data_IF_648939157710
#
_entry.id   IF_648939157710
#
_cell.length_a   1.000
_cell.length_b   1.000
_cell.length_c   1.000
_cell.angle_alpha   90.00
_cell.angle_beta   90.00
_cell.angle_gamma   90.00
#
_symmetry.space_group_name_H-M   'P 1'
#
loop_
_entity.id
_entity.type
_entity.pdbx_description
1 polymer ?
#
# COMPACT_ATOMS: atom_id res chain seq x y z
N UNK A 1 21.50 14.44 -10.58
CA UNK A 1 20.40 13.66 -10.74
C UNK A 1 18.84 14.42 -11.01
N UNK A 2 17.87 13.88 -11.75
CA UNK A 2 16.81 14.16 -11.93
C UNK A 2 16.11 13.76 -10.62
N UNK A 3 15.42 14.61 -10.11
CA UNK A 3 14.18 14.39 -8.61
C UNK A 3 13.28 15.50 -9.16
N UNK A 4 11.92 14.78 -8.21
CA UNK A 4 10.87 15.67 -7.65
C UNK A 4 10.76 15.87 -6.63
N UNK A 5 10.61 17.12 -5.81
CA UNK A 5 10.08 17.25 -4.43
C UNK A 5 10.27 18.32 -3.63
N UNK A 6 10.04 18.89 -2.85
CA UNK A 6 9.68 20.41 -2.68
C UNK A 6 10.68 20.84 -1.18
N UNK A 7 10.61 21.89 -1.14
CA UNK A 7 11.46 22.97 0.01
C UNK A 7 9.94 23.84 1.34
N UNK A 8 8.96 23.59 0.79
CA UNK A 8 7.81 24.01 1.70
C UNK A 8 6.83 23.01 1.35
N UNK A 9 5.78 22.50 2.65
CA UNK A 9 4.92 22.32 2.52
C UNK A 9 3.49 23.51 2.11
N UNK A 10 3.20 23.33 0.87
CA UNK A 10 2.09 23.64 -0.03
C UNK A 10 1.11 22.90 -0.25
N UNK A 11 -0.51 23.31 -0.35
CA UNK A 11 -1.58 22.97 -0.73
C UNK A 11 -0.80 22.22 -2.46
N UNK A 12 -1.66 21.20 -2.75
CA UNK A 12 -1.51 21.00 -4.08
C UNK A 12 -1.60 21.63 -5.19
N UNK A 13 -2.05 22.60 -5.14
CA UNK A 13 -2.64 23.38 -6.27
C UNK A 13 -1.68 24.43 -6.18
N UNK A 14 -1.12 24.73 -5.14
CA UNK A 14 -0.06 25.68 -5.60
C UNK A 14 0.69 25.02 -6.56
N UNK A 15 1.71 26.16 -7.57
CA UNK A 15 2.43 25.39 -8.68
C UNK A 15 3.96 24.67 -7.59
N UNK A 16 4.16 25.65 -6.74
CA UNK A 16 5.76 24.79 -5.91
C UNK A 16 5.04 23.86 -4.96
N UNK A 17 3.93 23.21 -4.85
CA UNK A 17 3.47 22.22 -4.07
C UNK A 17 4.79 20.76 -4.06
N UNK A 18 5.14 20.78 -5.40
CA UNK A 18 6.37 19.99 -6.38
C UNK A 18 6.97 20.69 -7.10
N UNK A 19 8.42 20.38 -7.31
CA UNK A 19 9.33 20.83 -8.24
C UNK A 19 10.04 19.85 -8.77
N UNK A 20 10.36 20.40 -9.96
CA UNK A 20 11.33 19.34 -10.73
C UNK A 20 13.00 20.00 -10.41
N UNK A 21 13.68 18.95 -9.65
CA UNK A 21 15.12 19.30 -9.13
C UNK A 21 15.63 18.39 -9.58
N UNK A 22 17.18 19.22 -9.56
CA UNK A 22 18.76 18.41 -9.77
C UNK A 22 19.32 18.35 -8.62
N UNK A 23 19.44 16.96 -8.05
CA UNK A 23 20.22 16.93 -7.07
C UNK A 23 21.46 15.83 -7.14
N UNK A 24 22.43 15.88 -6.46
CA UNK A 24 23.60 14.89 -6.10
C UNK A 24 23.72 13.40 -6.34
N UNK A 25 23.78 12.80 -6.84
CA UNK A 25 23.72 11.15 -6.68
C UNK A 25 23.95 10.89 -5.37
N UNK A 26 23.05 9.83 -5.24
CA UNK A 26 23.22 9.41 -3.57
C UNK A 26 24.30 8.38 -3.96
N UNK A 27 25.59 8.07 -2.48
CA UNK A 27 26.01 7.27 -2.51
C UNK A 27 25.79 5.82 -1.89
N UNK A 28 25.51 4.56 -1.86
CA UNK A 28 24.94 3.85 -1.29
C UNK A 28 25.76 3.13 0.41
N UNK A 29 24.80 2.97 1.12
CA UNK A 29 25.51 2.34 2.46
C UNK A 29 25.67 1.23 2.32
N UNK A 30 26.28 0.46 3.61
CA UNK A 30 27.11 -1.10 3.36
C UNK A 30 25.97 -1.77 2.89
N UNK A 31 24.41 -1.58 3.36
CA UNK A 31 23.06 -2.53 2.82
C UNK A 31 22.37 -2.33 1.76
N UNK A 32 23.15 -1.11 1.42
CA UNK A 32 21.99 -0.43 0.07
C UNK A 32 22.06 -1.04 -1.25
N UNK A 33 20.90 -0.92 -2.08
CA UNK A 33 21.27 -1.06 -3.13
C UNK A 33 21.27 0.14 -3.86
N UNK A 34 21.63 0.69 -5.22
CA UNK A 34 21.45 2.20 -5.83
C UNK A 34 20.91 1.28 -6.90
N UNK A 35 19.64 2.06 -6.76
CA UNK A 35 18.20 1.67 -7.86
C UNK A 35 18.49 2.77 -8.91
N UNK A 36 18.40 2.78 -10.30
CA UNK A 36 18.07 3.25 -11.46
C UNK A 36 16.25 3.08 -11.47
N UNK A 37 15.83 4.33 -11.12
CA UNK A 37 14.07 4.03 -10.80
C UNK A 37 13.75 4.10 -12.35
N UNK A 38 12.44 3.27 -12.56
CA UNK A 38 12.42 3.29 -13.97
C UNK A 38 10.94 3.80 -14.07
N UNK A 39 10.17 2.90 -12.62
CA UNK A 39 8.73 3.43 -12.31
C UNK A 39 8.52 3.87 -10.95
N UNK A 40 7.50 4.56 -10.80
CA UNK A 40 6.75 4.58 -9.43
C UNK A 40 5.28 4.74 -9.40
N UNK A 41 4.60 4.42 -8.01
CA UNK A 41 3.54 4.51 -7.92
C UNK A 41 3.12 5.68 -6.24
N UNK A 42 2.27 6.22 -6.86
CA UNK A 42 1.82 7.28 -5.95
C UNK A 42 0.94 6.92 -4.75
N UNK A 43 0.93 6.88 -3.44
CA UNK A 43 -0.04 6.42 -2.39
C UNK A 43 -0.03 7.80 -1.37
N UNK A 44 -1.17 7.52 -0.57
CA UNK A 44 -2.06 8.61 0.17
C UNK A 44 -1.09 9.34 1.55
N UNK A 45 0.33 8.60 1.77
CA UNK A 45 1.70 8.46 2.82
C UNK A 45 2.04 9.88 2.10
N UNK A 46 2.58 10.05 0.62
CA UNK A 46 3.12 11.14 -0.18
C UNK A 46 2.21 12.21 0.14
N UNK A 47 1.15 11.96 -0.44
CA UNK A 47 0.35 13.81 0.44
C UNK A 47 -0.09 13.72 1.34
N UNK A 48 -0.04 12.93 2.48
CA UNK A 48 0.08 13.12 4.10
C UNK A 48 1.41 13.89 4.59
N UNK A 49 2.81 13.04 3.80
CA UNK A 49 3.93 13.11 4.19
C UNK A 49 3.86 14.72 3.40
N UNK A 50 4.06 14.94 2.40
CA UNK A 50 3.73 16.90 1.88
C UNK A 50 3.50 17.72 2.64
N UNK A 51 2.09 17.30 3.02
CA UNK A 51 1.15 18.29 3.92
C UNK A 51 1.63 18.24 5.65
N UNK A 52 2.05 17.63 5.73
CA UNK A 52 2.69 17.45 6.96
C UNK A 52 4.13 17.80 7.77
N UNK A 53 5.04 17.51 7.04
CA UNK A 53 6.58 17.48 6.99
C UNK A 53 6.89 18.98 6.54
N UNK A 54 7.53 19.76 6.93
CA UNK A 54 8.20 20.81 6.64
C UNK A 54 9.95 20.63 6.39
N UNK A 55 10.57 20.80 5.33
CA UNK A 55 11.60 20.69 5.20
C UNK A 55 12.79 21.50 5.84
N UNK A 56 13.70 21.06 6.37
CA UNK A 56 14.78 22.12 6.60
C UNK A 56 15.28 23.35 5.87
N UNK A 57 15.39 24.21 6.04
CA UNK A 57 15.65 25.73 4.68
C UNK A 57 16.90 25.38 4.20
N UNK A 58 16.51 25.50 2.80
CA UNK A 58 17.38 25.39 1.97
C UNK A 58 17.68 23.78 1.27
N UNK A 59 16.75 22.50 2.26
CA UNK A 59 16.62 21.15 1.90
C UNK A 59 15.69 21.12 0.85
N UNK A 60 15.59 20.33 0.10
CA UNK A 60 14.27 19.70 -0.43
C UNK A 60 14.40 18.58 -0.13
N UNK A 61 12.98 18.32 0.37
CA UNK A 61 12.29 17.03 0.42
C UNK A 61 11.61 16.10 -0.42
N UNK A 62 12.46 14.81 -1.24
CA UNK A 62 12.07 13.89 -2.07
C UNK A 62 11.41 12.88 -1.77
N UNK A 63 10.08 12.85 -1.99
CA UNK A 63 8.55 12.26 -1.69
C UNK A 63 9.06 10.76 -2.27
N UNK A 64 8.38 9.62 -2.53
CA UNK A 64 7.73 7.89 -2.95
C UNK A 64 8.70 7.27 -2.58
N UNK A 65 7.38 6.17 -2.24
CA UNK A 65 7.45 4.78 -1.51
C UNK A 65 6.70 3.92 -2.07
N UNK A 66 7.32 3.83 -3.29
CA UNK A 66 6.88 3.11 -4.37
C UNK A 66 7.50 2.68 -5.51
N UNK A 67 8.39 2.00 -5.83
CA UNK A 67 9.30 1.98 -6.98
C UNK A 67 9.84 0.50 -7.46
N UNK A 68 9.85 0.40 -8.94
CA UNK A 68 10.54 -0.49 -9.92
C UNK A 68 11.57 0.50 -10.71
N UNK A 69 12.79 -0.83 -10.74
CA UNK A 69 14.30 -0.36 -11.22
C UNK A 69 15.30 -1.11 -11.42
N UNK A 70 16.33 -1.18 -11.46
CA UNK A 70 17.44 -1.54 -12.18
C UNK A 70 18.71 -1.79 -11.17
N UNK A 71 18.93 -2.42 -10.30
CA UNK A 71 20.18 -2.13 -8.99
C UNK A 71 21.44 -1.65 -9.87
N UNK A 72 22.23 -0.52 -9.76
CA UNK A 72 23.19 -0.20 -10.66
C UNK A 72 24.67 -0.65 -9.38
N UNK A 73 24.38 0.19 -8.42
CA UNK A 73 25.52 -0.61 -7.77
C UNK A 73 24.75 -1.29 -6.27
N UNK A 74 25.68 -1.50 -5.40
CA UNK A 74 25.42 -2.43 -4.05
C UNK A 74 26.09 -2.23 -2.98
N UNK A 75 25.96 -1.82 -1.80
CA UNK A 75 27.18 -1.62 -0.79
C UNK A 75 27.71 -2.86 -0.63
N UNK A 76 28.58 -2.94 0.52
CA UNK A 76 29.51 -3.72 0.74
C UNK A 76 29.33 -4.95 1.50
N UNK A 77 27.92 -5.11 2.14
CA UNK A 77 27.65 -6.25 2.76
C UNK A 77 26.10 -6.65 2.00
N UNK A 78 25.69 -6.05 0.82
CA UNK A 78 24.85 -6.72 0.19
C UNK A 78 25.03 -8.33 -0.52
N UNK A 79 24.32 -9.17 0.16
CA UNK A 79 24.24 -10.12 -0.42
C UNK A 79 23.20 -10.53 -1.12
N UNK A 80 21.83 -10.06 -1.31
CA UNK A 80 20.78 -10.91 -1.21
C UNK A 80 20.39 -9.94 -3.00
N UNK A 81 21.47 -9.42 -3.71
CA UNK A 81 21.07 -8.56 -5.06
C UNK A 81 22.29 -8.19 -5.45
N UNK A 82 22.71 -8.08 -6.88
CA UNK A 82 24.15 -7.26 -7.78
C UNK A 82 23.64 -6.83 -9.02
N UNK A 83 24.39 -5.86 -9.57
CA UNK A 83 24.11 -4.83 -9.89
C UNK A 83 23.88 -5.78 -11.45
N UNK A 84 22.54 -5.03 -12.36
CA UNK A 84 21.67 -5.25 -13.28
C UNK A 84 20.52 -6.61 -12.97
N UNK A 85 20.38 -6.50 -12.00
CA UNK A 85 18.73 -7.35 -11.26
C UNK A 85 17.44 -5.91 -11.18
N UNK A 86 16.44 -6.92 -11.47
CA UNK A 86 15.62 -5.70 -11.46
C UNK A 86 14.39 -6.07 -10.37
N UNK A 87 14.73 -5.03 -9.54
CA UNK A 87 13.70 -4.53 -8.27
C UNK A 87 12.63 -4.16 -8.01
N UNK A 88 12.03 -3.84 -7.37
CA UNK A 88 10.94 -3.20 -6.55
C UNK A 88 10.53 -3.50 -5.22
N UNK A 89 10.11 -2.65 -4.44
CA UNK A 89 10.18 -2.08 -2.78
C UNK A 89 9.41 -1.04 -2.93
N UNK A 90 8.56 -0.94 -1.60
CA UNK A 90 8.18 0.39 -1.28
C UNK A 90 9.29 1.61 -0.36
N UNK A 91 10.51 1.09 -0.12
CA UNK A 91 11.26 2.42 0.64
C UNK A 91 10.92 2.25 2.18
N UNK A 92 11.71 3.11 2.99
CA UNK A 92 11.51 3.28 4.40
C UNK A 92 11.29 4.90 4.56
N UNK A 93 10.14 5.43 5.29
CA UNK A 93 9.62 6.38 5.31
C UNK A 93 10.71 7.80 6.01
N UNK A 94 11.35 6.98 6.73
CA UNK A 94 12.56 7.97 7.20
C UNK A 94 13.88 8.69 6.32
N UNK A 95 14.07 7.69 5.23
CA UNK A 95 15.00 8.26 4.26
C UNK A 95 14.21 9.39 3.04
N UNK A 96 15.15 9.81 1.81
CA UNK A 96 14.62 10.39 1.13
C UNK A 96 14.06 9.09 0.18
N UNK A 97 12.92 9.87 -0.51
CA UNK A 97 11.89 9.16 -1.36
C UNK A 97 12.19 8.90 -2.56
N UNK A 98 11.75 7.76 -3.57
CA UNK A 98 12.30 7.25 -4.72
C UNK A 98 11.76 8.23 -6.00
N UNK A 99 11.43 9.29 -5.84
CA UNK A 99 10.66 10.50 -6.98
C UNK A 99 12.09 10.97 -7.22
N UNK A 100 13.20 9.87 -7.63
CA UNK A 100 13.86 10.61 -7.69
C UNK A 100 14.98 9.46 -9.21
N UNK A 101 15.74 10.24 -10.08
CA UNK A 101 16.31 8.68 -11.10
C UNK A 101 17.29 7.88 -10.38
N UNK A 102 17.65 7.91 -8.98
CA UNK A 102 18.70 7.21 -8.68
C UNK A 102 18.29 7.13 -7.10
N UNK A 103 17.57 5.98 -6.56
CA UNK A 103 17.26 5.64 -4.96
C UNK A 103 18.00 4.42 -3.90
N UNK A 104 18.39 4.91 -3.02
CA UNK A 104 18.89 4.18 -1.87
C UNK A 104 17.73 3.45 -1.36
N UNK A 105 17.92 2.15 -1.39
CA UNK A 105 17.15 1.38 0.01
C UNK A 105 18.00 -0.14 0.19
N UNK A 106 17.56 -0.41 1.28
CA UNK A 106 18.05 -1.70 1.91
C UNK A 106 17.86 -2.84 1.45
N UNK A 107 18.48 -3.71 1.02
CA UNK A 107 17.98 -5.02 0.38
C UNK A 107 16.96 -5.92 1.21
N UNK A 108 17.36 -5.84 2.24
CA UNK A 108 16.15 -7.01 3.15
C UNK A 108 14.37 -6.45 2.91
N UNK A 109 14.63 -5.06 2.19
CA UNK A 109 13.02 -4.65 1.78
C UNK A 109 13.18 -4.04 1.07
N UNK A 110 13.47 -4.85 -0.25
CA UNK A 110 13.44 -4.77 -1.59
C UNK A 110 13.27 -6.17 -2.09
N UNK A 111 12.35 -6.47 -3.00
CA UNK A 111 12.13 -7.73 -3.94
C UNK A 111 12.89 -7.84 -5.27
N UNK A 112 13.20 -8.88 -5.73
CA UNK A 112 13.17 -9.12 -7.20
C UNK A 112 11.67 -9.21 -8.24
N UNK A 113 12.03 -8.16 -9.02
CA UNK A 113 10.66 -7.88 -9.89
C UNK A 113 10.01 -9.17 -10.10
N UNK A 114 8.31 -9.46 -10.23
CA UNK A 114 8.18 -10.15 -11.72
C UNK A 114 8.41 -10.42 -12.49
N UNK A 115 8.95 -11.44 -13.07
CA UNK A 115 9.53 -11.60 -14.74
C UNK A 115 8.18 -11.12 -15.82
N UNK A 116 7.01 -11.69 -15.21
CA UNK A 116 5.70 -11.19 -16.23
C UNK A 116 5.12 -9.65 -16.35
N UNK A 117 5.81 -9.36 -15.34
CA UNK A 117 5.69 -7.53 -15.31
C UNK A 117 6.42 -6.71 -15.84
N UNK A 118 5.86 -5.44 -16.40
CA UNK A 118 6.72 -4.19 -16.54
C UNK A 118 6.93 -3.56 -15.55
N UNK A 119 7.79 -2.46 -15.98
CA UNK A 119 7.84 -1.93 -14.16
C UNK A 119 7.39 -0.68 -13.77
N UNK A 120 6.05 -0.30 -14.59
CA UNK A 120 4.81 0.46 -14.23
C UNK A 120 3.87 -0.50 -13.49
N UNK A 121 3.53 -1.86 -14.29
CA UNK A 121 3.05 -3.20 -13.44
C UNK A 121 3.49 -2.92 -12.39
N UNK A 122 4.95 -3.48 -12.12
CA UNK A 122 5.68 -3.71 -11.00
C UNK A 122 5.22 -2.61 -9.79
N UNK A 123 5.47 -1.63 -9.99
CA UNK A 123 5.52 -0.31 -9.28
C UNK A 123 4.47 0.09 -8.57
N UNK A 124 3.14 -0.20 -8.84
CA UNK A 124 2.13 -0.40 -8.27
C UNK A 124 1.66 -1.39 -7.25
N UNK A 125 2.55 -1.97 -6.93
CA UNK A 125 2.41 -3.46 -5.89
C UNK A 125 3.37 -3.29 -4.52
N UNK A 126 4.49 -2.71 -4.12
CA UNK A 126 5.01 -3.16 -3.20
C UNK A 126 4.60 -2.79 -1.51
N UNK A 127 4.22 -1.40 -1.86
CA UNK A 127 3.81 -0.60 -0.08
C UNK A 127 2.34 -1.14 -0.38
N UNK A 128 1.61 -1.73 -1.22
CA UNK A 128 0.18 -1.99 -0.61
C UNK A 128 0.11 -3.76 -0.81
N UNK A 129 0.95 -4.38 -1.28
CA UNK A 129 1.49 -5.80 -0.55
C UNK A 129 1.94 -6.02 0.44
N UNK A 130 2.88 -5.43 0.91
CA UNK A 130 3.32 -5.49 2.43
C UNK A 130 2.10 -4.96 3.44
N UNK A 131 1.34 -3.81 3.04
CA UNK A 131 0.42 -3.89 3.83
C UNK A 131 -0.42 -4.58 3.96
N UNK A 132 -0.85 -4.68 3.03
CA UNK A 132 -1.81 -5.91 3.01
C UNK A 132 -2.03 -7.67 3.16
N UNK A 133 -0.25 -7.98 3.11
CA UNK A 133 0.35 -9.25 3.59
C UNK A 133 0.39 -9.55 5.41
N UNK A 134 1.15 -8.19 5.53
CA UNK A 134 1.04 -7.90 6.76
C UNK A 134 -0.43 -7.65 8.24
N UNK A 135 -1.21 -7.00 7.49
CA UNK A 135 -2.42 -7.09 7.78
C UNK A 135 -3.00 -8.10 7.65
N UNK A 136 -2.84 -9.09 6.82
CA UNK A 136 -3.93 -10.18 6.64
C UNK A 136 -3.26 -11.39 7.33
N UNK A 137 -2.33 -11.77 7.48
CA UNK A 137 -1.25 -13.11 7.87
C UNK A 137 -0.28 -12.93 9.33
N UNK A 138 -0.34 -11.31 9.46
CA UNK A 138 0.08 -10.88 11.15
C UNK A 138 -0.84 -10.24 11.82
N UNK A 139 -1.25 -9.27 11.89
CA UNK A 139 -2.06 -8.61 12.56
C UNK A 139 -3.50 -9.42 12.66
N UNK A 140 -4.03 -9.61 11.45
CA UNK A 140 -5.87 -10.64 11.54
C UNK A 140 -5.08 -11.97 11.92
N UNK A 141 -3.98 -12.37 11.90
CA UNK A 141 -3.72 -13.95 12.21
C UNK A 141 -4.71 -15.22 11.51
N UNK A 142 -5.08 -14.75 9.90
CA UNK A 142 -5.71 -15.57 8.99
C UNK A 142 -4.53 -16.41 8.38
N UNK A 143 -4.85 -17.99 8.36
CA UNK A 143 -3.75 -19.06 8.40
C UNK A 143 -4.21 -18.64 6.63
N UNK A 144 -3.01 -19.38 6.01
CA UNK A 144 -2.75 -19.57 4.97
C UNK A 144 -3.95 -20.71 4.67
N UNK A 145 -4.59 -20.99 3.16
CA UNK A 145 -5.30 -22.40 2.53
C UNK A 145 -6.94 -22.50 3.60
N UNK A 146 -6.91 -23.69 3.95
CA UNK A 146 -8.84 -23.51 4.47
C UNK A 146 -9.13 -23.44 5.18
N UNK A 147 -8.27 -23.49 6.88
CA UNK A 147 -8.26 -23.17 7.93
C UNK A 147 -9.34 -22.27 8.74
N UNK A 148 -9.21 -21.23 8.23
CA UNK A 148 -10.31 -20.30 8.28
C UNK A 148 -11.71 -20.51 7.54
N UNK A 149 -12.26 -21.87 6.87
CA UNK A 149 -13.58 -21.88 6.14
C UNK A 149 -14.35 -21.52 6.84
N UNK A 150 -15.47 -21.08 5.87
CA UNK A 150 -16.75 -20.67 6.66
C UNK A 150 -16.60 -19.13 7.34
N UNK A 151 -15.55 -18.32 7.78
CA UNK A 151 -15.71 -17.28 8.33
C UNK A 151 -15.29 -16.59 6.76
N UNK A 152 -15.74 -14.94 6.76
CA UNK A 152 -16.03 -13.96 6.35
C UNK A 152 -15.04 -12.67 6.77
N UNK A 153 -13.85 -12.26 6.61
CA UNK A 153 -14.02 -11.08 6.05
C UNK A 153 -14.16 -9.94 5.28
N UNK A 154 -14.54 -8.75 5.88
CA UNK A 154 -15.23 -7.59 5.20
C UNK A 154 -13.90 -6.14 4.50
N UNK A 155 -13.53 -5.96 4.32
CA UNK A 155 -12.36 -5.12 3.59
C UNK A 155 -13.84 -3.75 3.20
N UNK A 156 -13.14 -2.81 4.02
CA UNK A 156 -13.42 -1.06 4.00
C UNK A 156 -12.60 -0.65 3.31
N UNK A 157 -13.17 -0.03 2.15
CA UNK A 157 -12.56 1.02 1.07
C UNK A 157 -11.95 -0.25 0.08
N UNK A 158 -12.22 -0.92 -0.44
CA UNK A 158 -12.21 -2.54 -1.07
C UNK A 158 -11.31 -2.05 -2.45
N UNK A 159 -11.75 -0.80 -3.32
CA UNK A 159 -11.53 -0.33 -4.84
C UNK A 159 -10.00 0.28 -4.28
N UNK A 160 -9.74 0.82 -3.12
CA UNK A 160 -7.70 1.61 -2.85
C UNK A 160 -7.03 0.49 -3.05
N UNK A 161 -5.63 1.28 -3.18
CA UNK A 161 -4.75 0.44 -3.58
C UNK A 161 -4.36 -0.77 -2.59
N UNK A 162 -4.09 -0.90 -1.28
CA UNK A 162 -4.53 -1.61 -0.45
C UNK A 162 -5.13 -2.35 -0.62
N UNK A 163 -7.09 -1.88 -0.71
CA UNK A 163 -7.91 -3.04 -0.50
C UNK A 163 -7.92 -4.00 -1.95
N UNK A 164 -7.04 -3.32 -3.10
CA UNK A 164 -6.99 -4.15 -4.68
C UNK A 164 -6.30 -5.18 -4.67
N UNK A 165 -4.77 -5.34 -3.16
CA UNK A 165 -4.24 -6.21 -3.50
C UNK A 165 -4.30 -7.40 -2.33
N UNK A 166 -5.16 -6.85 -1.63
CA UNK A 166 -6.03 -7.47 0.01
C UNK A 166 -6.92 -8.51 -0.26
N UNK A 167 -7.53 -8.06 -1.51
CA UNK A 167 -8.82 -8.78 -1.42
C UNK A 167 -8.48 -9.61 -2.72
N UNK A 168 -7.44 -9.91 -3.01
CA UNK A 168 -6.55 -10.74 -4.71
C UNK A 168 -5.82 -11.67 -3.08
N UNK A 169 -5.48 -11.58 -2.51
CA UNK A 169 -4.38 -12.08 -1.49
C UNK A 169 -5.80 -12.93 -0.32
N UNK A 170 -6.38 -12.53 -0.21
CA UNK A 170 -7.46 -13.36 0.81
C UNK A 170 -8.23 -13.70 0.22
N UNK A 171 -8.08 -13.92 -1.24
CA UNK A 171 -9.46 -14.52 -2.11
C UNK A 171 -8.83 -16.09 -2.68
N UNK A 172 -7.14 -15.34 -3.08
CA UNK A 172 -6.91 -16.74 -3.59
C UNK A 172 -5.88 -17.69 -2.20
N UNK A 173 -5.16 -16.99 -0.98
CA UNK A 173 -4.48 -17.66 0.02
C UNK A 173 -4.87 -18.21 0.85
N UNK A 174 -6.87 -17.89 0.75
CA UNK A 174 -7.28 -17.95 2.08
C UNK A 174 -8.82 -18.74 1.82
N UNK A 175 -9.59 -19.47 3.18
CA UNK A 175 -10.67 -20.08 2.76
C UNK A 175 -11.69 -19.01 2.95
N UNK A 176 -11.51 -17.99 3.34
CA UNK A 176 -12.09 -16.78 3.87
C UNK A 176 -13.22 -16.07 2.56
N UNK A 177 -14.82 -16.01 3.03
CA UNK A 177 -15.65 -15.37 2.18
C UNK A 177 -15.40 -13.97 2.82
N UNK A 178 -14.58 -13.77 1.12
CA UNK A 178 -14.34 -12.32 0.86
C UNK A 178 -15.21 -11.17 0.36
N UNK A 179 -15.45 -9.92 1.48
CA UNK A 179 -16.54 -8.73 1.26
C UNK A 179 -15.84 -8.11 0.94
N UNK A 180 -16.20 -6.93 -0.04
CA UNK A 180 -15.59 -6.06 -0.56
C UNK A 180 -16.55 -4.73 -0.25
N UNK A 181 -16.13 -3.56 0.24
CA UNK A 181 -16.77 -2.65 0.05
C UNK A 181 -16.63 -1.11 -0.82
N UNK A 182 -17.45 -1.10 -1.49
CA UNK A 182 -17.23 0.11 -3.09
C UNK A 182 -18.97 0.90 -3.57
N UNK A 183 -18.78 2.06 -3.09
CA UNK A 183 -20.14 2.78 -3.34
C UNK A 183 -20.20 2.97 -4.82
N UNK A 184 -19.39 3.13 -6.09
CA UNK A 184 -19.93 3.73 -7.45
C UNK A 184 -19.95 2.13 -8.30
N UNK A 185 -20.52 1.96 -9.37
CA UNK A 185 -20.72 1.01 -9.79
C UNK A 185 -19.04 0.46 -10.71
N UNK A 186 -18.56 1.37 -11.02
CA UNK A 186 -16.82 1.43 -11.72
C UNK A 186 -16.07 0.15 -10.67
N UNK A 187 -15.69 0.69 -9.31
CA UNK A 187 -15.02 -0.04 -7.82
C UNK A 187 -15.50 -1.04 -8.05
N UNK A 188 -17.06 -0.64 -8.00
CA UNK A 188 -18.01 -2.04 -7.28
C UNK A 188 -17.52 -3.33 -8.66
N UNK A 189 -17.42 -2.97 -9.27
CA UNK A 189 -16.88 -3.81 -10.92
C UNK A 189 -15.66 -4.42 -10.31
N UNK A 190 -14.66 -3.18 -10.31
CA UNK A 190 -13.11 -3.32 -10.63
C UNK A 190 -13.00 -4.53 -8.73
N UNK A 191 -13.65 -4.16 -7.32
CA UNK A 191 -13.24 -5.44 -6.96
C UNK A 191 -14.23 -6.62 -6.71
N UNK A 192 -14.97 -6.84 -8.14
CA UNK A 192 -15.89 -7.92 -8.10
C UNK A 192 -14.50 -8.66 -8.97
N UNK A 193 -14.15 -8.56 -10.02
CA UNK A 193 -12.97 -8.23 -10.93
C UNK A 193 -11.50 -8.78 -10.66
N UNK A 194 -11.41 -8.17 -8.96
CA UNK A 194 -10.39 -8.91 -8.35
C UNK A 194 -10.62 -10.13 -7.28
N UNK A 195 -11.89 -10.13 -7.44
CA UNK A 195 -11.98 -11.68 -6.95
C UNK A 195 -12.87 -11.58 -5.79
N UNK A 196 -13.41 -10.74 -5.13
CA UNK A 196 -14.40 -10.32 -3.74
C UNK A 196 -15.64 -11.45 -4.16
N UNK A 197 -15.85 -12.07 -3.15
CA UNK A 197 -16.91 -13.22 -3.11
C UNK A 197 -18.09 -12.38 -3.73
N UNK A 198 -18.35 -11.37 -2.16
CA UNK A 198 -19.47 -9.99 -2.71
C UNK A 198 -18.86 -8.27 -2.63
N UNK A 199 -19.65 -7.59 -3.10
CA UNK A 199 -19.45 -6.11 -3.00
C UNK A 199 -20.51 -6.10 -2.75
N UNK A 200 -20.50 -5.10 -1.55
CA UNK A 200 -21.68 -4.07 -0.69
C UNK A 200 -21.13 -2.49 -0.74
N UNK A 201 -22.48 -1.48 -0.77
CA UNK A 201 -22.32 -0.26 -0.27
C UNK A 201 -22.04 -0.01 0.98
N UNK A 202 -20.71 0.75 0.74
CA UNK A 202 -20.51 1.39 2.35
C UNK A 202 -20.94 2.98 2.86
N UNK A 203 -21.59 3.62 1.85
CA UNK A 203 -23.00 4.63 1.88
C UNK A 203 -24.20 4.37 2.48
N UNK A 204 -24.31 2.47 2.70
CA UNK A 204 -25.44 2.37 3.12
C UNK A 204 -24.86 1.45 4.82
N UNK A 205 -25.79 1.90 5.84
CA UNK A 205 -25.72 0.92 7.02
C UNK A 205 -24.94 -0.45 6.48
N UNK A 206 -23.53 -1.16 6.82
CA UNK A 206 -22.95 -1.90 6.96
C UNK A 206 -23.88 -3.40 7.82
N UNK A 207 -24.57 -3.49 8.22
CA UNK A 207 -25.50 -4.22 8.98
C UNK A 207 -26.64 -4.81 8.13
N UNK A 208 -27.15 -3.69 7.48
CA UNK A 208 -28.32 -4.06 6.36
C UNK A 208 -27.69 -4.65 4.97
N UNK A 209 -26.43 -4.15 4.58
CA UNK A 209 -25.86 -4.43 3.45
C UNK A 209 -25.38 -6.10 3.54
N UNK A 210 -24.34 -6.41 4.97
CA UNK A 210 -24.44 -7.81 4.73
C UNK A 210 -25.38 -8.56 5.01
N UNK A 211 -26.98 -8.71 5.83
CA UNK A 211 -28.17 -9.55 5.72
C UNK A 211 -28.27 -9.47 4.12
N UNK A 212 -28.45 -8.24 3.62
CA UNK A 212 -28.62 -8.52 1.89
C UNK A 212 -27.99 -9.58 1.22
N UNK A 213 -26.68 -9.61 1.66
CA UNK A 213 -25.99 -10.73 0.90
C UNK A 213 -26.06 -12.02 1.70
N UNK A 214 -26.95 -12.26 2.74
CA UNK A 214 -27.01 -13.46 3.86
C UNK A 214 -26.25 -13.61 4.81
N UNK A 215 -24.58 -12.98 4.84
CA UNK A 215 -24.53 -12.83 5.95
C UNK A 215 -24.41 -11.95 7.17
N UNK A 216 -24.78 -12.88 8.51
CA UNK A 216 -25.33 -11.96 9.93
C UNK A 216 -24.41 -11.08 10.28
N UNK A 217 -22.64 -11.42 10.71
CA UNK A 217 -21.61 -11.27 11.40
C UNK A 217 -20.65 -11.85 10.46
N UNK A 218 -19.55 -10.75 10.36
CA UNK A 218 -18.27 -11.15 9.91
C UNK A 218 -17.03 -11.78 11.05
N UNK A 219 -16.07 -12.20 10.87
CA UNK A 219 -15.12 -12.40 11.63
C UNK A 219 -14.00 -11.80 11.97
N UNK A 220 -13.56 -10.45 10.22
CA UNK A 220 -13.01 -9.97 10.22
C UNK A 220 -13.23 -8.82 9.37
N UNK A 221 -12.34 -7.94 10.12
CA UNK A 221 -12.57 -6.74 9.25
C UNK A 221 -11.04 -5.81 8.99
N UNK A 222 -10.92 -5.84 7.81
CA UNK A 222 -10.14 -4.90 7.41
C UNK A 222 -10.21 -2.94 6.93
N UNK A 223 -10.40 -2.26 7.82
CA UNK A 223 -10.51 -0.84 7.71
C UNK A 223 -9.15 -0.14 6.95
N UNK A 224 -9.82 0.09 5.55
CA UNK A 224 -8.70 0.58 5.42
C UNK A 224 -8.81 2.32 5.01
N UNK A 225 -9.73 3.02 4.92
CA UNK A 225 -10.21 4.00 5.50
C UNK A 225 -11.69 4.58 6.14
N UNK A 226 -11.29 6.17 6.18
CA UNK A 226 -12.98 6.56 7.32
C UNK A 226 -13.29 5.72 8.56
N UNK A 227 -12.35 5.42 9.37
CA UNK A 227 -12.47 4.00 9.92
C UNK A 227 -13.00 4.43 11.51
N UNK A 228 -12.67 6.28 11.48
CA UNK A 228 -13.72 6.85 12.63
C UNK A 228 -15.24 6.94 12.16
N UNK A 229 -15.42 7.09 11.33
CA UNK A 229 -16.85 7.28 10.64
C UNK A 229 -17.44 5.47 10.77
N UNK A 230 -16.90 4.80 10.07
CA UNK A 230 -17.33 3.45 9.98
C UNK A 230 -17.43 2.37 11.56
N UNK A 231 -16.45 2.76 12.71
CA UNK A 231 -16.37 2.36 13.69
C UNK A 231 -17.44 1.67 14.15
N UNK A 232 -18.90 2.43 14.65
CA UNK A 232 -20.14 1.87 15.09
C UNK A 232 -20.47 0.47 13.86
N UNK A 233 -20.49 0.83 13.15
CA UNK A 233 -21.13 0.10 12.07
C UNK A 233 -20.66 -1.33 11.76
N UNK A 234 -18.95 -1.23 12.29
CA UNK A 234 -17.58 -2.36 12.22
C UNK A 234 -18.20 -2.93 13.59
N UNK A 235 -18.19 -2.38 14.47
CA UNK A 235 -18.54 -3.27 15.72
C UNK A 235 -19.89 -4.02 15.37
N UNK A 236 -20.69 -3.29 15.20
CA UNK A 236 -22.12 -3.97 15.19
C UNK A 236 -21.81 -4.99 14.10
N UNK A 237 -21.49 -5.42 12.95
CA UNK A 237 -21.15 -5.79 11.82
C UNK A 237 -19.79 -7.10 12.55
N UNK A 238 -18.81 -6.99 13.30
CA UNK A 238 -18.48 -8.05 13.47
C UNK A 238 -18.74 -8.95 14.87
N UNK A 239 -18.83 -10.28 14.88
CA UNK A 239 -19.18 -11.20 15.27
C UNK A 239 -18.32 -11.00 16.80
N UNK A 240 -18.76 -11.79 17.97
CA UNK A 240 -18.01 -11.49 19.09
C UNK A 240 -17.25 -12.19 19.40
N UNK A 241 -15.60 -11.78 19.46
CA UNK A 241 -14.42 -12.02 19.54
C UNK A 241 -13.83 -12.24 18.17
N UNK A 242 -14.16 -11.41 17.30
CA UNK A 242 -13.66 -10.63 15.79
C UNK A 242 -12.65 -9.49 16.25
N UNK A 243 -12.26 -9.60 14.58
CA UNK A 243 -10.70 -8.93 14.67
C UNK A 243 -11.23 -7.94 13.75
N UNK A 244 -10.86 -6.34 14.09
CA UNK A 244 -10.41 -5.36 13.11
C UNK A 244 -9.08 -5.02 13.10
N UNK A 245 -8.31 -4.92 12.02
CA UNK A 245 -7.32 -3.98 11.54
C UNK A 245 -7.49 -3.04 10.58
N UNK A 246 -6.77 -1.39 11.10
CA UNK A 246 -6.57 -0.67 10.34
C UNK A 246 -5.47 -0.03 10.15
N UNK A 247 -5.39 0.69 8.95
CA UNK A 247 -4.13 1.44 8.20
C UNK A 247 -3.96 2.48 8.32
N UNK A 248 -5.76 3.72 8.33
CA UNK A 248 -5.80 5.34 8.37
C UNK A 248 -5.56 5.72 9.39
N UNK A 249 -5.54 6.91 9.64
CA UNK A 249 -5.34 8.19 10.49
C UNK A 249 -6.40 8.61 11.22
N UNK A 250 -7.19 7.80 12.16
CA UNK A 250 -8.30 8.44 12.66
C UNK A 250 -8.15 9.48 13.55
N UNK A 251 -8.37 10.54 14.13
CA UNK A 251 -8.45 11.58 14.73
C UNK A 251 -8.33 11.32 16.31
N UNK A 252 -9.49 10.22 16.26
CA UNK A 252 -10.22 9.68 17.79
C UNK A 252 -10.60 8.19 17.24
N UNK A 253 -10.39 7.48 18.11
CA UNK A 253 -11.22 5.98 18.45
C UNK A 253 -11.93 5.71 19.51
N UNK A 254 -13.51 5.49 19.89
CA UNK A 254 -13.49 4.84 20.86
C UNK A 254 -13.48 3.51 20.54
N UNK A 255 -12.51 3.03 21.44
CA UNK A 255 -12.11 2.18 21.79
C UNK A 255 -13.01 1.18 23.08
N UNK A 256 -13.56 1.23 23.88
CA UNK A 256 -14.40 1.33 24.50
C UNK A 256 -15.61 0.76 23.98
N UNK A 257 -16.24 1.03 22.83
CA UNK A 257 -16.83 0.31 22.26
C UNK A 257 -16.70 -1.28 21.75
N UNK A 258 -15.71 -1.38 21.68
CA UNK A 258 -14.80 -2.89 21.37
C UNK A 258 -15.53 -4.09 22.57
N UNK A 259 -15.39 -3.50 24.13
CA UNK A 259 -15.38 -4.12 25.21
C UNK A 259 -16.32 -5.21 25.42
N UNK A 260 -17.68 -4.61 24.89
CA UNK A 260 -18.95 -6.05 24.65
C UNK A 260 -18.46 -6.95 24.05
N UNK A 261 -18.37 -7.10 22.88
CA UNK A 261 -18.20 -8.14 21.98
C UNK A 261 -16.61 -8.32 22.35
N UNK A 262 -15.63 -8.14 23.18
CA UNK A 262 -14.36 -8.39 23.46
C UNK A 262 -13.30 -8.54 22.03
N UNK A 263 -13.50 -7.93 20.89
CA UNK A 263 -12.87 -7.57 20.00
C UNK A 263 -11.80 -6.95 20.32
N UNK A 264 -10.94 -7.28 19.17
CA UNK A 264 -9.27 -6.94 19.40
C UNK A 264 -9.03 -6.22 18.36
N UNK A 265 -8.25 -5.02 18.75
CA UNK A 265 -7.70 -4.36 17.44
C UNK A 265 -6.79 -3.69 17.39
N UNK A 266 -6.29 -3.81 15.77
CA UNK A 266 -4.86 -4.07 15.51
C UNK A 266 -4.37 -2.65 14.64
N UNK A 267 -3.22 -1.98 14.79
CA UNK A 267 -2.52 -1.09 14.15
C UNK A 267 -1.76 -1.98 12.61
N UNK A 268 -2.25 -1.35 11.44
CA UNK A 268 -1.08 -1.92 10.67
C UNK A 268 -0.03 -0.76 9.53
N UNK A 269 1.18 -0.61 10.21
CA UNK A 269 1.98 0.28 9.53
C UNK A 269 3.35 -0.37 9.44
N UNK A 270 2.99 -0.71 7.72
CA UNK A 270 4.40 -1.20 6.80
C UNK A 270 6.14 -0.53 6.97
N UNK A 271 5.94 0.44 7.24
CA UNK A 271 7.28 1.03 7.64
C UNK A 271 7.82 0.80 9.20
N UNK A 272 7.25 -0.01 10.24
CA UNK A 272 7.66 -0.23 11.12
C UNK A 272 8.75 -1.07 11.46
N UNK A 273 9.19 -2.27 10.42
CA UNK A 273 10.21 -2.72 10.17
C UNK A 273 11.28 -1.88 9.89
N UNK A 274 11.45 -1.10 9.26
CA UNK A 274 12.38 -0.38 8.58
C UNK A 274 12.72 0.72 9.19
N UNK A 275 11.81 1.59 9.76
CA UNK A 275 12.20 2.70 10.46
C UNK A 275 12.48 2.49 12.35
N UNK A 276 12.40 1.32 12.93
CA UNK A 276 12.77 0.47 14.15
C UNK A 276 14.14 -0.30 14.04
N UNK A 277 14.43 -0.66 12.82
CA UNK A 277 15.18 -2.06 12.52
C UNK A 277 15.19 -3.16 13.04
N UNK A 278 14.15 -3.70 12.86
CA UNK A 278 13.56 -4.62 13.37
C UNK A 278 14.51 -5.88 13.18
N UNK A 279 14.58 -7.30 14.02
CA UNK A 279 15.09 -8.31 13.67
C UNK A 279 14.74 -9.20 12.43
N UNK A 280 13.09 -8.58 12.25
CA UNK A 280 12.73 -9.48 11.69
C UNK A 280 12.48 -8.43 10.07
N UNK A 281 13.14 -7.74 10.09
CA UNK A 281 12.99 -6.54 8.87
C UNK A 281 13.38 -7.77 7.12
N UNK A 282 14.01 -8.40 7.33
CA UNK A 282 14.18 -9.32 6.30
C UNK A 282 12.37 -10.17 5.44
N UNK A 283 11.69 -9.94 6.68
CA UNK A 283 10.36 -10.65 6.14
C UNK A 283 9.73 -9.52 4.94
N UNK A 284 10.34 -8.77 4.77
CA UNK A 284 9.54 -8.08 3.70
C UNK A 284 9.91 -8.01 2.30
N UNK A 285 11.29 -8.49 2.92
CA UNK A 285 12.27 -9.12 0.81
C UNK A 285 11.16 -10.28 0.53
N UNK A 286 11.20 -11.26 1.89
CA UNK A 286 10.55 -12.59 1.78
C UNK A 286 8.96 -12.65 1.33
N UNK A 287 8.40 -11.45 1.75
CA UNK A 287 7.06 -11.36 1.07
C UNK A 287 7.12 -11.06 0.06
N UNK A 288 8.13 -10.12 -0.40
CA UNK A 288 8.11 -9.33 -1.76
C UNK A 288 8.30 -10.77 -2.39
N UNK A 289 9.69 -11.58 -2.48
CA UNK A 289 9.74 -12.53 -3.28
C UNK A 289 8.65 -13.58 -3.64
N UNK A 290 7.89 -13.75 -2.39
CA UNK A 290 6.54 -14.97 -2.54
C UNK A 290 5.63 -14.20 -3.67
N UNK A 291 5.28 -13.13 -3.25
CA UNK A 291 4.10 -12.15 -3.94
C UNK A 291 4.71 -12.12 -5.53
N UNK A 292 6.17 -12.34 -5.46
CA UNK A 292 6.41 -12.19 -6.86
C UNK A 292 6.64 -13.14 -7.39
N UNK A 293 6.82 -14.22 -7.48
CA UNK A 293 6.33 -15.91 -7.57
C UNK A 293 5.13 -16.05 -7.91
N UNK A 294 3.92 -15.45 -7.13
CA UNK A 294 2.48 -15.55 -7.68
C UNK A 294 2.08 -15.03 -8.76
N UNK A 295 2.56 -13.88 -8.80
CA UNK A 295 2.12 -13.24 -10.10
C UNK A 295 2.75 -13.87 -11.10
N UNK A 296 3.87 -14.36 -11.14
CA UNK A 296 4.32 -14.91 -12.29
C UNK A 296 3.62 -16.35 -12.73
N UNK A 297 3.10 -17.03 -11.77
CA UNK A 297 2.09 -18.06 -11.52
C UNK A 297 1.36 -17.48 -12.09
N UNK A 298 1.09 -16.05 -12.12
CA UNK A 298 -0.41 -15.76 -12.57
C UNK A 298 -2.03 -16.05 -11.66
N UNK A 299 -1.67 -16.34 -10.72
CA UNK A 299 -2.35 -16.19 -9.40
C UNK A 299 -3.02 -14.81 -8.88
N UNK A 300 -2.03 -13.79 -8.87
CA UNK A 300 -2.35 -12.46 -8.72
C UNK A 300 -1.62 -11.79 -9.96
N UNK A 301 -2.36 -10.76 -10.15
CA UNK A 301 -2.32 -9.55 -10.51
C UNK A 301 -1.89 -8.37 -10.28
N UNK A 302 -1.56 -7.11 -11.16
CA UNK A 302 -1.18 -5.56 -11.02
C UNK A 302 -2.13 -4.90 -10.72
N UNK A 303 -2.09 -4.19 -10.11
CA UNK A 303 -3.50 -2.81 -9.71
C UNK A 303 -3.18 -1.59 -9.81
N UNK A 304 -2.81 -1.39 -11.17
CA UNK A 304 -2.68 -0.34 -11.98
C UNK A 304 -4.01 -0.28 -11.81
N UNK A 305 -4.75 1.27 -11.54
CA UNK A 305 -5.90 1.85 -12.33
C UNK A 305 -5.33 3.11 -13.44
N UNK A 306 -4.37 3.72 -12.78
CA UNK A 306 -4.37 4.93 -13.93
C UNK A 306 -2.98 4.84 -14.34
N UNK A 307 -1.90 5.48 -15.63
CA UNK A 307 -0.80 5.86 -15.80
C UNK A 307 -0.58 7.37 -16.15
N UNK A 308 0.03 7.96 -15.75
CA UNK A 308 0.03 9.33 -15.20
C UNK A 308 1.32 9.79 -16.67
N UNK A 309 2.11 9.01 -17.21
CA UNK A 309 3.02 9.38 -17.76
C UNK A 309 4.63 9.86 -16.90
N UNK A 310 5.22 10.41 -17.61
CA UNK A 310 6.38 10.84 -16.95
C UNK A 310 6.74 11.03 -15.38
N UNK A 311 7.99 10.51 -14.66
CA UNK A 311 8.00 11.32 -13.57
C UNK A 311 8.64 12.84 -13.89
N UNK A 312 7.27 13.56 -13.19
CA UNK A 312 7.91 15.05 -13.61
C UNK A 312 7.06 15.82 -12.45
N UNK A 313 7.41 17.05 -12.00
CA UNK A 313 6.24 17.79 -11.06
C UNK A 313 5.02 18.16 -11.46
N UNK A 314 4.80 18.29 -12.78
CA UNK A 314 3.26 18.63 -13.38
C UNK A 314 2.59 17.24 -13.06
N UNK A 315 2.85 16.35 -13.51
CA UNK A 315 2.13 14.48 -13.17
C UNK A 315 1.94 14.56 -12.09
N UNK A 316 3.12 14.72 -11.10
CA UNK A 316 3.00 14.23 -9.63
C UNK A 316 1.94 14.93 -9.11
N UNK A 317 1.95 16.27 -9.38
CA UNK A 317 0.72 17.12 -8.40
C UNK A 317 -1.09 16.77 -9.01
N UNK A 318 -0.79 16.22 -10.19
CA UNK A 318 -2.26 15.46 -10.34
C UNK A 318 -2.20 14.23 -10.10
N UNK A 319 -1.13 13.50 -9.98
CA UNK A 319 -1.39 12.41 -9.23
C UNK A 319 -1.95 12.10 -7.91
N UNK A 320 -1.36 13.53 -6.83
CA UNK A 320 -1.91 14.00 -5.48
C UNK A 320 -3.37 14.26 -5.60
N UNK A 321 -3.50 15.50 -6.66
CA UNK A 321 -4.45 15.73 -6.32
C UNK A 321 -5.96 14.72 -6.52
N UNK A 322 -5.86 13.85 -7.76
CA UNK A 322 -6.73 13.08 -7.25
C UNK A 322 -6.31 11.85 -6.30
N UNK A 323 -5.40 11.59 -5.76
CA UNK A 323 -5.30 10.83 -4.51
C UNK A 323 -6.04 11.61 -3.04
N UNK A 324 -5.80 12.89 -3.03
CA UNK A 324 -6.67 13.83 -2.08
C UNK A 324 -7.88 14.14 -2.78
N UNK A 325 -8.84 13.90 -3.67
CA UNK A 325 -10.00 13.95 -3.83
C UNK A 325 -10.46 12.29 -3.25
N UNK A 326 -9.59 11.60 -3.18
CA UNK A 326 -10.63 9.80 -2.56
C UNK A 326 -10.97 9.43 -3.56
N UNK A 327 -11.01 9.37 -5.00
CA UNK A 327 -11.70 8.83 -6.27
C UNK A 327 -10.73 8.10 -6.82
N UNK A 328 -9.55 7.79 -6.65
CA UNK A 328 -8.68 6.95 -6.85
C UNK A 328 -9.37 5.76 -6.94
N UNK A 329 -8.94 4.87 -7.99
CA UNK A 329 -9.32 3.54 -7.93
C UNK A 329 -7.65 2.61 -8.28
N UNK A 330 -7.49 1.50 -7.73
CA UNK A 330 -6.33 0.63 -7.66
C UNK A 330 -5.46 1.85 -7.22
N UNK A 331 -4.20 1.61 -8.53
CA UNK A 331 -2.68 2.79 -7.83
C UNK A 331 -3.01 3.77 -9.02
N UNK A 332 -2.13 4.36 -8.92
CA UNK A 332 -1.59 5.54 -10.20
C UNK A 332 -0.07 5.19 -10.30
N UNK A 333 0.64 5.12 -11.27
CA UNK A 333 1.53 5.14 -11.89
C UNK A 333 2.37 5.76 -12.58
N UNK A 334 3.57 6.41 -12.12
CA UNK A 334 4.26 7.17 -13.56
C UNK A 334 5.80 6.22 -13.92
N UNK A 335 6.45 6.54 -14.89
CA UNK A 335 7.72 6.01 -15.35
C UNK A 335 8.20 7.12 -16.28
N UNK A 336 9.73 6.92 -16.31
CA UNK A 336 10.49 7.71 -17.05
C UNK A 336 10.65 8.83 -16.36
N UNK A 337 12.39 9.63 -16.40
CA UNK A 337 12.47 10.87 -15.76
C UNK A 337 12.75 11.77 -17.10
#
# INVERSE_FOLDING_TARGET
MKAVGYYQSLPIDHPDALLDLELPEPTPGPRDLLVEVRAISVNPVDTKVRQRAQPEAGQAKVLGWDAAGVVRAVGSEVSLFRPGDRVWYAGDITRPGSNSERHRVDERIAGHLPKSLDFAQAAALPLTTITAWELLFERLQIAEGKADQGQSLLVVGAAGGVGSILVQLARQLTGLNVIGTASRAETQAWVRDLGAHHVIDHGKPLAEELKRIGVAEVSHVASLTHTDQHLEQIVAALRPQGRLALIDDPASLDIGKLKQKSLSLHWEFMYTRSMFQTDDMIEQHRLLERVAGLIDEGVLKTTVGEHFGRIDAANLRRAHALLESGRAKGKIVLEGF
#
